data_IF_633586479040
#
_entry.id   IF_633586479040
#
_cell.length_a   1.000
_cell.length_b   1.000
_cell.length_c   1.000
_cell.angle_alpha   90.00
_cell.angle_beta   90.00
_cell.angle_gamma   90.00
#
_symmetry.space_group_name_H-M   'P 1'
#
loop_
_entity.id
_entity.type
_entity.pdbx_description
1 polymer ?
#
# COMPACT_ATOMS: atom_id res chain seq x y z
N UNK A 1 1.25 21.48 2.89
CA UNK A 1 1.85 20.18 3.02
C UNK A 1 1.88 19.59 3.79
N UNK A 2 0.78 18.45 3.91
CA UNK A 2 0.71 17.91 5.51
C UNK A 2 1.85 16.75 5.88
N UNK A 3 2.55 17.01 6.89
CA UNK A 3 3.56 15.87 7.04
C UNK A 3 3.06 14.42 7.02
N UNK A 4 3.57 13.87 6.63
CA UNK A 4 3.47 12.17 6.85
C UNK A 4 4.07 11.27 8.13
N UNK A 5 2.59 12.14 9.08
CA UNK A 5 3.00 11.82 10.51
C UNK A 5 2.35 10.07 10.82
N UNK A 6 3.57 9.33 11.58
CA UNK A 6 2.76 8.04 12.14
C UNK A 6 1.37 8.33 12.84
N UNK A 7 0.29 8.30 11.66
CA UNK A 7 -0.89 8.45 12.14
C UNK A 7 -1.70 6.89 12.78
N UNK A 8 -2.09 6.55 13.65
CA UNK A 8 -2.70 5.07 13.61
C UNK A 8 -3.39 4.45 12.54
N UNK A 9 -2.97 3.63 12.19
CA UNK A 9 -3.94 2.83 10.95
C UNK A 9 -5.27 2.82 10.91
N UNK A 10 -5.72 2.79 12.01
CA UNK A 10 -6.77 2.34 12.27
C UNK A 10 -7.73 3.87 12.57
N UNK A 11 -7.33 4.74 12.90
CA UNK A 11 -7.59 6.18 13.39
C UNK A 11 -8.00 6.75 12.09
N UNK A 12 -7.53 6.45 10.84
CA UNK A 12 -7.47 6.57 9.02
C UNK A 12 -8.96 6.16 8.42
N UNK A 13 -9.57 5.46 9.40
CA UNK A 13 -10.50 5.03 8.56
C UNK A 13 -11.87 5.86 9.60
N UNK A 14 -11.08 6.63 10.59
CA UNK A 14 -12.14 7.40 11.51
C UNK A 14 -13.48 8.39 10.34
N UNK A 15 -12.53 9.11 9.42
CA UNK A 15 -13.48 9.92 8.37
C UNK A 15 -14.13 8.77 7.30
N UNK A 16 -13.53 8.01 6.77
CA UNK A 16 -13.91 7.37 5.60
C UNK A 16 -14.75 5.63 6.29
N UNK A 17 -15.13 5.79 7.60
CA UNK A 17 -15.46 4.46 8.14
C UNK A 17 -16.55 3.98 7.47
N UNK A 18 -17.28 4.87 7.27
CA UNK A 18 -18.69 4.42 6.91
C UNK A 18 -18.84 4.10 5.42
N UNK A 19 -18.39 4.48 4.70
CA UNK A 19 -18.18 4.46 3.22
C UNK A 19 -17.27 2.83 3.09
N UNK A 20 -16.12 2.89 4.03
CA UNK A 20 -15.64 1.06 3.69
C UNK A 20 -16.49 0.13 4.29
N UNK A 21 -17.14 0.68 5.36
CA UNK A 21 -17.80 -0.62 5.95
C UNK A 21 -19.08 -0.75 4.98
N UNK A 22 -19.45 0.15 4.41
CA UNK A 22 -20.42 0.30 3.31
C UNK A 22 -20.14 -0.95 2.16
N UNK A 23 -18.80 -0.67 1.34
CA UNK A 23 -18.46 -1.39 0.23
C UNK A 23 -17.73 -2.69 0.81
N UNK A 24 -17.28 -2.59 2.30
CA UNK A 24 -17.16 -4.41 2.61
C UNK A 24 -18.65 -4.87 2.93
N UNK A 25 -19.18 -4.47 3.47
CA UNK A 25 -20.50 -5.59 3.31
C UNK A 25 -20.80 -6.03 1.93
N UNK A 26 -20.93 -5.01 1.21
CA UNK A 26 -21.68 -5.52 -0.29
C UNK A 26 -20.46 -6.61 -0.80
N UNK A 27 -19.09 -6.35 -0.62
CA UNK A 27 -18.20 -6.91 -0.98
C UNK A 27 -18.65 -9.16 -0.06
N UNK A 28 -18.78 -8.50 0.96
CA UNK A 28 -19.08 -9.55 1.97
C UNK A 28 -20.54 -10.38 1.73
N UNK A 29 -21.28 -9.63 1.57
CA UNK A 29 -22.80 -10.17 0.69
C UNK A 29 -22.34 -11.30 -0.91
N UNK A 30 -21.56 -10.94 -1.54
CA UNK A 30 -21.09 -10.88 -2.64
C UNK A 30 -19.92 -12.23 -2.36
N UNK A 31 -19.76 -12.78 -1.29
CA UNK A 31 -18.55 -13.63 -1.27
C UNK A 31 -17.37 -13.42 -1.23
N UNK A 32 -16.78 -12.31 -2.08
CA UNK A 32 -15.54 -11.50 -2.63
C UNK A 32 -14.61 -11.79 -1.64
N UNK A 33 -15.11 -10.81 0.13
CA UNK A 33 -14.29 -11.28 1.17
C UNK A 33 -14.75 -12.08 2.35
N UNK A 34 -13.71 -12.10 3.44
CA UNK A 34 -14.43 -12.64 4.33
C UNK A 34 -14.49 -12.12 5.83
N UNK A 35 -15.13 -11.88 6.63
CA UNK A 35 -15.21 -11.12 7.42
C UNK A 35 -14.04 -11.18 8.85
N UNK A 36 -13.29 -12.42 8.49
CA UNK A 36 -12.47 -12.08 9.86
C UNK A 36 -11.38 -11.59 8.82
N UNK A 37 -11.14 -11.16 7.30
CA UNK A 37 -10.27 -10.15 6.66
C UNK A 37 -10.37 -8.65 6.94
N UNK A 38 -11.32 -8.05 7.61
CA UNK A 38 -11.78 -7.43 7.74
C UNK A 38 -10.82 -5.83 8.21
N UNK A 39 -10.09 -6.38 9.11
CA UNK A 39 -9.24 -5.50 9.89
C UNK A 39 -7.90 -5.71 8.56
N UNK A 40 -7.34 -6.46 7.76
CA UNK A 40 -6.09 -7.08 6.50
C UNK A 40 -7.00 -5.57 5.39
N UNK A 41 -8.03 -5.61 5.13
CA UNK A 41 -8.15 -4.79 4.04
C UNK A 41 -8.43 -3.44 4.57
N UNK A 42 -8.69 -2.66 5.66
CA UNK A 42 -8.56 -1.81 6.53
C UNK A 42 -7.36 -1.26 6.42
N UNK A 43 -5.92 -1.64 6.66
CA UNK A 43 -4.36 -1.60 6.94
C UNK A 43 -4.10 -1.85 5.05
N UNK A 44 -4.51 -2.86 4.25
CA UNK A 44 -4.17 -2.58 2.96
C UNK A 44 -4.92 -1.00 2.39
N UNK A 45 -6.12 -0.93 2.39
CA UNK A 45 -6.45 0.67 1.96
C UNK A 45 -5.63 1.72 2.95
N UNK A 46 -5.43 1.53 3.81
CA UNK A 46 -4.66 2.77 4.62
C UNK A 46 -3.03 3.13 3.74
N UNK A 47 -2.29 1.41 3.87
CA UNK A 47 -1.21 1.69 3.20
C UNK A 47 -1.22 2.37 1.48
N UNK A 48 -1.99 1.65 0.39
CA UNK A 48 -2.11 2.47 -0.74
C UNK A 48 -2.48 3.12 -0.48
N UNK A 49 -3.06 4.11 0.08
CA UNK A 49 -3.88 5.44 -0.05
C UNK A 49 -2.13 6.26 0.47
N UNK A 50 -1.36 5.55 1.50
CA UNK A 50 -0.16 6.62 1.75
C UNK A 50 1.11 6.40 1.01
N UNK A 51 0.95 4.65 -0.05
CA UNK A 51 1.58 5.19 -1.34
C UNK A 51 1.60 5.78 -2.19
N UNK A 52 -0.18 6.02 -2.58
CA UNK A 52 -0.14 6.94 -3.91
C UNK A 52 0.21 8.56 -2.74
N UNK A 53 -0.12 8.81 -1.98
CA UNK A 53 0.06 10.36 -1.96
C UNK A 53 1.64 10.33 -1.64
N UNK A 54 2.89 8.94 -1.38
CA UNK A 54 4.21 9.42 -1.33
C UNK A 54 4.30 9.64 -3.18
N UNK A 55 4.15 8.38 -3.76
CA UNK A 55 3.93 8.65 -5.51
C UNK A 55 3.54 10.09 -5.79
N UNK A 56 2.45 10.70 -5.36
CA UNK A 56 2.05 12.09 -5.81
C UNK A 56 3.44 13.22 -5.35
N UNK A 57 3.99 12.99 -4.39
CA UNK A 57 4.92 13.77 -3.58
C UNK A 57 6.55 13.46 -4.74
N UNK A 58 6.63 12.34 -4.85
CA UNK A 58 8.02 11.97 -6.11
C UNK A 58 7.80 12.82 -7.09
N UNK A 59 6.26 12.92 -7.95
CA UNK A 59 5.63 13.20 -9.15
C UNK A 59 6.38 14.76 -9.25
N UNK A 60 7.20 15.12 -9.90
CA UNK A 60 7.98 16.53 -9.90
C UNK A 60 9.45 16.93 -8.92
N UNK A 61 9.81 16.32 -7.76
CA UNK A 61 10.82 15.58 -7.48
C UNK A 61 11.89 14.82 -8.43
N UNK A 62 13.17 15.66 -8.67
CA UNK A 62 14.71 15.44 -9.13
C UNK A 62 14.88 14.53 -8.09
N UNK A 63 15.70 13.14 -8.85
CA UNK A 63 16.20 11.89 -7.83
C UNK A 63 17.68 12.84 -7.28
N UNK A 64 18.32 13.89 -8.11
CA UNK A 64 19.83 14.38 -8.00
C UNK A 64 19.35 16.16 -7.89
N UNK A 65 20.10 16.41 -7.12
CA UNK A 65 20.42 17.86 -7.36
C UNK A 65 21.87 18.14 -7.48
N UNK A 66 22.39 19.65 -8.24
CA UNK A 66 23.90 19.94 -8.16
C UNK A 66 23.70 20.62 -7.01
N UNK A 67 25.61 20.72 -6.55
CA UNK A 67 26.10 21.72 -5.51
C UNK A 67 27.02 21.71 -6.19
N UNK A 68 27.03 23.42 -6.49
CA UNK A 68 28.84 23.99 -6.80
C UNK A 68 29.69 23.48 -5.30
N UNK A 69 30.66 22.88 -5.31
CA UNK A 69 31.82 22.96 -4.34
C UNK A 69 32.94 23.77 -4.75
N UNK A 70 33.73 24.02 -3.86
CA UNK A 70 35.09 24.94 -4.20
C UNK A 70 36.16 24.14 -5.40
N UNK A 71 35.81 22.91 -5.49
CA UNK A 71 35.95 21.62 -6.57
C UNK A 71 35.56 21.35 -7.67
N UNK A 72 34.42 22.02 -8.20
CA UNK A 72 33.26 21.65 -9.21
C UNK A 72 32.27 21.62 -8.54
N UNK A 73 31.50 21.23 -9.83
CA UNK A 73 30.20 20.69 -9.48
C UNK A 73 29.77 19.44 -8.72
N UNK A 74 29.39 19.03 -8.01
CA UNK A 74 29.09 17.17 -7.80
C UNK A 74 27.21 17.22 -7.81
N UNK A 75 27.04 15.67 -7.91
CA UNK A 75 25.61 15.43 -8.00
C UNK A 75 25.36 14.66 -6.99
N UNK A 76 24.42 15.26 -6.19
CA UNK A 76 24.02 14.31 -4.67
C UNK A 76 22.65 14.28 -4.45
N UNK A 77 22.20 13.20 -4.12
CA UNK A 77 20.79 12.87 -4.19
C UNK A 77 19.87 13.55 -3.47
N UNK A 78 19.17 14.34 -3.81
CA UNK A 78 17.66 14.67 -3.12
C UNK A 78 17.31 14.27 -2.08
N UNK A 79 17.56 14.65 -0.73
CA UNK A 79 17.06 14.33 0.56
C UNK A 79 15.73 13.80 0.60
N UNK A 80 14.69 14.40 0.11
CA UNK A 80 13.36 14.28 -0.35
C UNK A 80 12.42 13.69 -0.90
N UNK A 81 13.64 13.47 -1.85
CA UNK A 81 13.83 12.15 -3.20
C UNK A 81 13.73 10.95 -2.35
N UNK A 82 14.88 10.87 -1.46
CA UNK A 82 14.82 9.80 -0.65
C UNK A 82 14.60 9.09 0.52
N UNK A 83 13.94 10.34 0.90
CA UNK A 83 13.35 9.97 2.23
C UNK A 83 11.71 9.68 1.71
N UNK A 84 11.23 10.04 0.78
CA UNK A 84 9.85 10.24 -0.15
C UNK A 84 9.49 8.57 -0.95
N UNK A 85 11.30 8.32 -1.75
CA UNK A 85 11.09 6.68 -1.81
C UNK A 85 11.26 5.70 -1.00
N UNK A 86 12.15 5.66 -0.01
CA UNK A 86 12.06 4.90 1.29
C UNK A 86 10.73 4.64 1.94
N UNK A 87 9.33 5.83 1.89
CA UNK A 87 8.32 5.50 2.12
C UNK A 87 7.67 4.44 1.36
N UNK A 88 7.54 5.39 0.14
CA UNK A 88 7.01 4.20 -0.66
C UNK A 88 7.03 2.72 -0.82
N UNK A 89 8.38 2.67 -0.51
CA UNK A 89 8.94 0.94 -0.79
C UNK A 89 8.34 0.36 0.54
N UNK A 90 8.19 1.35 1.86
CA UNK A 90 8.05 0.19 3.11
C UNK A 90 6.48 -0.07 2.65
N UNK A 91 5.62 1.15 2.32
CA UNK A 91 4.03 1.05 2.25
C UNK A 91 3.46 -0.14 1.39
N UNK A 92 4.84 0.06 0.19
CA UNK A 92 4.86 -1.07 -0.74
C UNK A 92 4.55 -2.72 -0.35
N UNK A 93 5.67 -2.56 0.61
CA UNK A 93 6.21 -4.20 1.37
C UNK A 93 4.88 -4.37 2.13
N UNK A 94 4.24 -3.82 2.89
CA UNK A 94 3.23 -3.94 3.76
C UNK A 94 1.92 -4.32 3.14
N UNK A 95 2.28 -3.59 1.81
CA UNK A 95 1.05 -3.94 0.89
C UNK A 95 1.07 -5.60 0.12
N UNK A 96 2.22 -5.78 -0.01
CA UNK A 96 2.23 -7.14 -0.72
C UNK A 96 2.01 -7.92 0.40
N UNK A 97 2.51 -8.25 1.49
CA UNK A 97 2.15 -8.60 2.37
C UNK A 97 0.79 -9.17 2.59
N UNK A 98 0.02 -8.25 3.11
CA UNK A 98 -1.05 -8.28 3.08
C UNK A 98 -2.68 -8.72 1.41
N UNK A 99 -1.99 -8.29 0.41
CA UNK A 99 -2.41 -8.81 -0.66
C UNK A 99 -2.06 -10.51 -0.66
N UNK A 100 -1.04 -11.00 -0.43
CA UNK A 100 -0.36 -12.52 0.03
C UNK A 100 -1.75 -12.92 0.71
N UNK A 101 -1.95 -12.66 1.70
CA UNK A 101 -3.09 -13.31 2.89
C UNK A 101 -4.16 -12.96 2.73
N UNK A 102 -4.79 -12.05 1.77
CA UNK A 102 -5.79 -11.62 1.17
C UNK A 102 -6.36 -12.41 0.15
N UNK A 103 -5.33 -12.99 -0.82
CA UNK A 103 -5.84 -13.83 -2.16
C UNK A 103 -5.86 -13.23 -2.89
N UNK A 104 -5.46 -11.79 -3.50
CA UNK A 104 -5.74 -10.89 -4.85
C UNK A 104 -4.11 -10.62 -5.29
N UNK A 105 -3.52 -11.34 -4.96
CA UNK A 105 -2.10 -11.30 -5.80
C UNK A 105 -2.05 -12.41 -6.88
N UNK A 106 -1.63 -12.44 -7.98
CA UNK A 106 -2.31 -13.60 -8.71
C UNK A 106 -1.23 -14.83 -8.40
N UNK A 107 -0.18 -14.82 -7.53
CA UNK A 107 0.36 -15.80 -7.25
C UNK A 107 -0.31 -16.94 -6.09
N UNK A 108 -0.83 -16.05 -5.36
CA UNK A 108 -1.55 -16.21 -4.37
C UNK A 108 -2.88 -16.90 -5.11
N UNK A 109 -3.67 -16.16 -5.53
CA UNK A 109 -5.10 -16.31 -6.57
C UNK A 109 -4.72 -18.13 -7.34
N UNK A 110 -3.46 -18.24 -8.11
CA UNK A 110 -3.00 -19.47 -8.44
C UNK A 110 -3.10 -20.66 -7.74
N UNK A 111 -2.45 -20.44 -6.53
CA UNK A 111 -1.86 -21.19 -5.22
C UNK A 111 -3.57 -21.91 -5.06
N UNK A 112 -4.27 -20.97 -4.70
CA UNK A 112 -5.79 -21.16 -4.52
C UNK A 112 -6.79 -22.13 -5.38
N UNK A 113 -6.74 -21.83 -6.54
CA UNK A 113 -6.87 -23.01 -7.64
C UNK A 113 -6.67 -23.93 -7.86
N UNK A 114 -5.24 -24.26 -7.59
CA UNK A 114 -4.45 -25.58 -7.39
C UNK A 114 -5.04 -25.96 -6.23
N UNK A 115 -5.31 -25.87 -5.11
CA UNK A 115 -5.36 -26.39 -4.17
C UNK A 115 -7.09 -26.74 -4.28
N UNK A 116 -7.85 -26.07 -4.88
CA UNK A 116 -9.22 -26.09 -5.14
C UNK A 116 -9.88 -27.45 -6.34
N UNK A 117 -8.18 -27.04 -7.30
CA UNK A 117 -8.32 -28.02 -8.01
C UNK A 117 -7.98 -30.15 -7.76
N UNK A 118 -7.21 -30.01 -6.42
CA UNK A 118 -6.92 -31.10 -5.85
C UNK A 118 -8.12 -31.49 -4.99
N UNK A 119 -8.78 -30.80 -4.63
CA UNK A 119 -10.10 -31.21 -4.00
C UNK A 119 -10.91 -32.36 -4.39
N UNK A 120 -10.77 -33.89 -4.10
CA UNK A 120 -11.67 -34.78 -4.35
C UNK A 120 -13.00 -34.46 -5.06
N UNK A 121 -13.09 -35.13 -6.05
CA UNK A 121 -14.90 -34.83 -6.87
C UNK A 121 -15.61 -35.78 -5.73
N UNK A 122 -16.42 -35.33 -5.15
CA UNK A 122 -17.51 -36.30 -4.29
C UNK A 122 -18.33 -35.89 -5.77
#
# INVERSE_FOLDING_TARGET
MTPLVQTDPLGFLATDRAIFQRVFDDLLRRRVVRRADLKAYALWVYYLRRWVEAKDQLEGCSSTHEIETKHGKILLVNPLYAKTAKVCEENCRYMIALEDRLGINPASRQTVIRNLAELPHR
#
